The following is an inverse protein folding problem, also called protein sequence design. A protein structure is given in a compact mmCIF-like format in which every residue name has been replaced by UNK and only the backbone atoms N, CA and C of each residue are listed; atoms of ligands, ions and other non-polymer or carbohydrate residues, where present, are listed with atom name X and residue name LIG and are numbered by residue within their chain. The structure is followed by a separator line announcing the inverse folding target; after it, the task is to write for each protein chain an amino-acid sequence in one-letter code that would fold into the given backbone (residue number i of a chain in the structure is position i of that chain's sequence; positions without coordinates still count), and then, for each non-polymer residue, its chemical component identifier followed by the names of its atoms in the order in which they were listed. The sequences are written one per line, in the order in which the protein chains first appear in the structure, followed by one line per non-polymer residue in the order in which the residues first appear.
data_IF_402975459319
#
_entry.id   IF_402975459319
#
_cell.length_a   1.000
_cell.length_b   1.000
_cell.length_c   1.000
_cell.angle_alpha   90.00
_cell.angle_beta   90.00
_cell.angle_gamma   90.00
#
_symmetry.space_group_name_H-M   'P 1'
#
loop_
_entity.id
_entity.type
_entity.pdbx_description
1 polymer ?
#
# COMPACT_ATOMS: atom_id res chain seq x y z
N UNK A 1 8.93 -7.65 15.38
CA UNK A 1 8.18 -6.75 15.59
C UNK A 1 7.58 -5.80 15.11
N UNK A 2 5.87 -5.85 15.11
CA UNK A 2 5.44 -5.06 14.12
C UNK A 2 5.40 -3.41 14.84
N UNK A 3 6.14 -2.49 14.02
CA UNK A 3 6.01 -0.76 13.88
C UNK A 3 4.40 -0.75 13.74
N UNK A 4 3.80 -0.31 14.64
CA UNK A 4 2.59 0.59 13.98
C UNK A 4 2.65 1.69 14.32
N UNK A 5 2.47 2.66 13.71
CA UNK A 5 2.19 3.96 13.61
C UNK A 5 0.71 4.09 13.25
N UNK A 6 0.51 5.16 14.32
CA UNK A 6 -0.79 5.51 14.32
C UNK A 6 -1.38 6.95 14.72
N UNK A 7 -2.69 7.64 13.08
CA UNK A 7 -2.76 9.33 13.21
C UNK A 7 -4.12 9.49 13.48
N UNK A 8 -4.34 10.09 14.57
CA UNK A 8 -5.60 10.19 14.96
C UNK A 8 -6.24 11.86 14.81
N UNK A 9 -7.54 12.57 14.56
CA UNK A 9 -7.82 13.49 14.28
C UNK A 9 -9.16 13.36 13.86
N UNK A 10 -10.24 14.43 14.01
CA UNK A 10 -11.11 14.71 13.47
C UNK A 10 -11.23 14.98 12.04
N UNK A 11 -12.18 14.88 11.53
CA UNK A 11 -12.84 14.91 9.74
C UNK A 11 -12.25 16.39 9.46
N UNK A 12 -11.81 15.79 8.18
CA UNK A 12 -11.26 17.14 7.12
C UNK A 12 -10.06 17.89 7.75
N UNK A 13 -9.41 17.12 8.67
CA UNK A 13 -7.83 17.74 9.16
C UNK A 13 -6.31 16.94 8.58
N UNK A 14 -6.86 17.12 7.02
CA UNK A 14 -6.00 16.19 6.24
C UNK A 14 -4.74 15.17 6.37
N UNK A 15 -5.54 14.41 7.18
CA UNK A 15 -4.88 12.24 8.11
C UNK A 15 -4.73 12.09 6.65
N UNK A 16 -5.52 11.80 5.50
CA UNK A 16 -4.94 11.06 3.93
C UNK A 16 -4.16 12.16 3.30
N UNK A 17 -4.42 12.99 3.46
CA UNK A 17 -3.28 14.32 2.22
C UNK A 17 -1.92 13.91 3.05
N UNK A 18 -1.76 14.18 4.76
CA UNK A 18 -0.57 13.83 5.11
C UNK A 18 0.11 12.22 4.70
N UNK A 19 -0.83 11.49 5.28
CA UNK A 19 -0.39 9.65 4.76
C UNK A 19 0.24 9.83 2.80
N UNK A 20 -0.47 10.23 2.20
CA UNK A 20 0.00 10.61 0.70
C UNK A 20 1.43 11.07 0.27
N UNK A 21 1.66 12.33 1.48
CA UNK A 21 2.75 12.67 1.69
C UNK A 21 3.62 11.53 2.06
N UNK A 22 3.56 11.13 2.67
CA UNK A 22 4.74 10.23 3.12
C UNK A 22 5.03 9.01 1.84
N UNK A 23 3.57 8.59 1.67
CA UNK A 23 3.68 7.58 0.46
C UNK A 23 4.76 8.45 -0.70
N UNK A 24 4.46 9.11 -1.09
CA UNK A 24 5.40 10.36 -1.98
C UNK A 24 6.70 9.92 -1.53
N UNK A 25 6.90 10.40 -0.58
CA UNK A 25 8.66 10.73 0.35
C UNK A 25 9.22 9.08 -0.02
N UNK A 26 8.38 8.04 0.14
CA UNK A 26 9.08 7.10 0.46
C UNK A 26 9.41 6.63 -0.93
N UNK A 27 8.24 6.36 -1.82
CA UNK A 27 8.25 6.21 -3.22
C UNK A 27 9.57 6.88 -4.20
N UNK A 28 9.91 8.58 -3.61
CA UNK A 28 10.62 8.70 -4.76
C UNK A 28 12.30 8.44 -3.61
N UNK A 29 12.19 7.93 -2.48
CA UNK A 29 13.58 7.31 -2.32
C UNK A 29 13.96 5.96 -2.28
N UNK A 30 12.83 5.31 -2.67
CA UNK A 30 13.15 4.07 -3.15
C UNK A 30 13.75 4.57 -4.91
N UNK A 31 13.21 5.57 -5.47
CA UNK A 31 14.23 5.64 -6.51
C UNK A 31 14.99 6.38 -6.48
N UNK A 32 15.49 7.05 -5.62
CA UNK A 32 17.20 7.68 -5.40
C UNK A 32 17.99 6.95 -4.62
N UNK A 33 17.56 5.97 -3.73
CA UNK A 33 17.94 5.10 -2.91
C UNK A 33 18.99 4.05 -3.40
N UNK A 34 20.01 2.94 -3.23
CA UNK A 34 20.04 1.79 -3.71
C UNK A 34 19.46 0.82 -2.87
N UNK A 35 18.57 0.92 -2.53
CA UNK A 35 17.55 0.01 -1.64
C UNK A 35 16.32 -0.76 -2.26
N UNK A 36 16.60 -1.80 -2.11
CA UNK A 36 15.72 -2.68 -2.84
C UNK A 36 14.68 -3.14 -1.94
N UNK A 37 13.51 -2.07 -1.63
CA UNK A 37 12.36 -2.15 -0.69
C UNK A 37 11.23 -2.07 -1.92
N UNK A 38 10.39 -3.09 -1.62
CA UNK A 38 8.92 -2.88 -2.24
C UNK A 38 8.18 -1.67 -1.07
N UNK A 39 7.31 -0.89 -2.01
CA UNK A 39 6.26 -0.42 -0.99
C UNK A 39 4.47 -0.88 -1.50
N UNK A 40 4.26 -1.68 -0.85
CA UNK A 40 2.63 -1.84 -1.15
C UNK A 40 1.57 -1.08 0.09
N UNK A 41 0.74 0.00 -0.34
CA UNK A 41 -0.25 0.09 0.39
C UNK A 41 -1.65 0.02 -0.37
N UNK A 42 -2.43 0.70 0.78
CA UNK A 42 -4.36 0.23 -0.24
C UNK A 42 -4.97 1.51 0.76
N UNK A 43 -5.74 2.17 0.75
CA UNK A 43 -6.19 3.07 1.40
C UNK A 43 -7.77 2.12 1.27
N UNK A 44 -8.17 2.07 2.93
CA UNK A 44 -9.44 1.49 3.36
C UNK A 44 -10.40 2.41 3.44
N UNK A 45 -11.70 2.91 2.92
CA UNK A 45 -12.61 3.37 2.99
C UNK A 45 -13.75 3.33 4.14
N UNK A 46 -13.81 3.42 5.41
CA UNK A 46 -14.44 3.05 6.48
C UNK A 46 -16.17 2.61 5.86
N UNK A 47 -16.40 3.47 5.21
CA UNK A 47 -17.82 3.79 4.66
C UNK A 47 -18.51 2.61 3.28
N UNK A 48 -17.11 1.71 3.00
CA UNK A 48 -17.23 0.91 2.11
C UNK A 48 -17.26 -0.67 1.97
N UNK A 49 -17.39 -1.07 2.54
CA UNK A 49 -17.40 -2.43 3.42
C UNK A 49 -16.90 -3.98 1.97
N UNK A 50 -16.99 -2.94 0.74
CA UNK A 50 -16.99 -3.81 -0.92
C UNK A 50 -15.32 -3.52 -0.94
N UNK A 51 -14.95 -2.41 -0.43
CA UNK A 51 -13.21 -2.29 -1.02
C UNK A 51 -12.51 -2.98 0.15
N UNK A 52 -13.55 -2.03 1.71
CA UNK A 52 -12.62 -3.18 2.55
C UNK A 52 -12.55 -4.70 2.70
N UNK A 53 -13.27 -5.50 1.85
CA UNK A 53 -13.19 -6.80 1.97
C UNK A 53 -11.61 -7.26 1.61
N UNK A 54 -11.36 -8.25 2.75
CA UNK A 54 -10.10 -8.73 3.10
C UNK A 54 -9.42 -9.19 1.87
N UNK A 55 -10.45 -10.17 0.88
CA UNK A 55 -9.90 -9.90 -0.42
C UNK A 55 -9.43 -8.77 -1.39
N UNK A 56 -10.27 -7.86 -1.33
CA UNK A 56 -10.33 -6.51 -2.32
C UNK A 56 -8.20 -5.95 -1.75
N UNK A 57 -8.10 -5.59 -0.52
CA UNK A 57 -6.85 -5.54 0.73
C UNK A 57 -6.01 -6.18 0.19
N UNK A 58 -5.88 -7.25 0.20
CA UNK A 58 -5.01 -8.67 -0.13
C UNK A 58 -4.85 -8.26 -1.95
N UNK A 59 -5.46 -8.71 -2.62
CA UNK A 59 -5.48 -8.12 -4.55
C UNK A 59 -4.74 -7.16 -4.70
N UNK A 60 -5.12 -5.52 -4.13
CA UNK A 60 -4.49 -4.90 -4.25
C UNK A 60 -2.81 -4.60 -3.90
N UNK A 61 -2.85 -5.51 -2.57
CA UNK A 61 -0.85 -5.00 -1.96
C UNK A 61 -0.65 -5.86 -3.34
N UNK A 62 -1.38 -7.19 -3.20
CA UNK A 62 0.16 -8.37 -4.43
C UNK A 62 -0.34 -7.60 -5.81
N UNK A 63 -1.22 -7.16 -6.05
CA UNK A 63 -0.89 -6.23 -7.26
C UNK A 63 0.42 -5.25 -7.38
N UNK A 64 0.27 -4.58 -6.29
CA UNK A 64 1.31 -3.51 -6.49
C UNK A 64 2.52 -4.09 -6.16
N UNK A 65 3.03 -5.61 -5.87
CA UNK A 65 3.89 -5.87 -5.58
C UNK A 65 4.44 -6.55 -7.11
N UNK A 66 3.57 -6.89 -7.61
CA UNK A 66 3.70 -7.70 -8.92
C UNK A 66 4.13 -6.71 -10.01
N UNK A 67 3.16 -5.17 -9.78
CA UNK A 67 4.01 -4.52 -10.71
C UNK A 67 4.98 -4.40 -10.74
N UNK A 68 5.55 -3.78 -9.27
CA UNK A 68 7.22 -3.03 -9.05
C UNK A 68 7.94 -4.23 -9.25
N UNK A 69 7.47 -6.12 -9.04
CA UNK A 69 8.79 -6.99 -9.19
C UNK A 69 7.95 -7.74 -10.26
N UNK A 70 8.01 -7.61 -11.38
CA UNK A 70 7.45 -8.77 -12.21
C UNK A 70 7.63 -10.17 -12.21
N UNK A 71 8.77 -10.44 -11.64
CA UNK A 71 9.39 -11.66 -11.49
C UNK A 71 8.52 -12.31 -10.27
N UNK A 72 7.83 -11.74 -9.54
CA UNK A 72 6.73 -12.13 -8.69
C UNK A 72 5.36 -13.08 -9.46
N UNK A 73 5.20 -12.61 -10.37
CA UNK A 73 4.32 -13.21 -11.70
C UNK A 73 4.43 -14.69 -11.57
N UNK A 74 5.62 -15.23 -11.37
CA UNK A 74 5.94 -16.62 -11.80
C UNK A 74 5.78 -17.23 -10.28
N UNK A 75 5.54 -16.89 -9.45
CA UNK A 75 4.78 -17.09 -7.72
C UNK A 75 3.71 -17.41 -7.81
N UNK A 76 2.41 -16.85 -8.60
CA UNK A 76 1.45 -16.68 -8.85
C UNK A 76 0.82 -18.34 -9.35
N UNK A 77 -0.40 -18.96 -8.59
CA UNK A 77 -0.93 -19.93 -9.31
C UNK A 77 -1.67 -19.38 -10.98
N UNK A 78 -1.32 -20.02 -11.92
CA UNK A 78 -1.73 -19.84 -13.07
C UNK A 78 -3.49 -19.99 -13.16
N UNK A 79 -4.05 -19.76 -12.17
CA UNK A 79 -5.29 -19.86 -12.25
C UNK A 79 -6.77 -18.77 -12.00
N UNK A 80 -5.53 -17.75 -11.48
CA UNK A 80 -6.36 -16.61 -11.45
C UNK A 80 -6.63 -15.74 -12.99
#
# INVERSE_FOLDING_TARGET
ENQMFWIQGGSGKGKTILLCGIINKLERAMVAGRHCYNLAYYFCQATDSCINSMTMVLQGLIYLLIHQQPCLLLYLPKNT
#
